data_IF_853808642592
#
_entry.id   IF_853808642592
#
_cell.length_a   1.000
_cell.length_b   1.000
_cell.length_c   1.000
_cell.angle_alpha   90.00
_cell.angle_beta   90.00
_cell.angle_gamma   90.00
#
_symmetry.space_group_name_H-M   'P 1'
#
loop_
_entity.id
_entity.type
_entity.pdbx_description
1 polymer ?
#
# COMPACT_ATOMS: atom_id res chain seq x y z
N UNK A 1 35.08 -2.35 6.95
CA UNK A 1 35.01 -3.87 6.37
C UNK A 1 33.48 -3.91 6.85
N UNK A 2 32.51 -4.66 5.89
CA UNK A 2 31.86 -4.30 5.08
C UNK A 2 30.39 -4.19 4.24
N UNK A 3 30.59 -2.74 4.25
CA UNK A 3 29.07 -2.05 3.81
C UNK A 3 28.47 -3.11 1.89
N UNK A 4 28.63 -3.63 2.14
CA UNK A 4 28.19 -4.65 1.29
C UNK A 4 27.16 -6.23 1.51
N UNK A 5 26.72 -5.80 2.96
CA UNK A 5 25.19 -6.60 2.77
C UNK A 5 23.90 -5.78 1.98
N UNK A 6 24.05 -4.83 1.78
CA UNK A 6 23.02 -4.31 1.56
C UNK A 6 22.62 -4.20 -0.29
N UNK A 7 23.51 -4.81 -1.17
CA UNK A 7 23.51 -5.04 -2.30
C UNK A 7 23.34 -6.28 -2.75
N UNK A 8 22.41 -7.23 -2.40
CA UNK A 8 22.29 -8.51 -2.52
C UNK A 8 21.34 -9.21 -2.51
N UNK A 9 19.55 -8.34 -2.97
CA UNK A 9 18.28 -9.11 -2.88
C UNK A 9 17.57 -8.07 -3.79
N UNK A 10 18.34 -7.30 -5.32
CA UNK A 10 17.49 -6.67 -5.79
C UNK A 10 17.26 -7.14 -7.41
N UNK A 11 17.39 -8.52 -7.70
CA UNK A 11 17.70 -9.38 -9.03
C UNK A 11 17.34 -10.28 -8.70
N UNK A 12 16.13 -10.29 -8.32
CA UNK A 12 15.46 -11.98 -8.50
C UNK A 12 13.85 -11.16 -9.74
N UNK A 13 13.95 -12.31 -10.71
CA UNK A 13 12.77 -12.11 -11.20
C UNK A 13 12.34 -11.55 -12.59
N UNK A 14 13.50 -11.12 -13.63
CA UNK A 14 12.83 -10.76 -14.83
C UNK A 14 13.04 -12.14 -15.97
N UNK A 15 12.81 -13.21 -15.57
CA UNK A 15 12.88 -14.14 -16.49
C UNK A 15 11.35 -15.23 -16.06
N UNK A 16 10.26 -14.79 -16.67
CA UNK A 16 9.13 -15.65 -17.09
C UNK A 16 8.30 -14.97 -18.26
N UNK A 17 9.07 -14.90 -19.50
CA UNK A 17 8.77 -14.75 -20.84
C UNK A 17 8.76 -15.57 -21.78
N UNK A 18 8.33 -17.04 -21.52
CA UNK A 18 8.29 -17.98 -22.20
C UNK A 18 6.65 -18.74 -22.02
N UNK A 19 6.31 -18.66 -22.76
CA UNK A 19 4.90 -19.01 -23.34
C UNK A 19 3.84 -17.92 -24.21
N UNK A 20 3.99 -18.14 -25.40
CA UNK A 20 2.51 -17.41 -26.16
C UNK A 20 1.63 -17.80 -25.83
N UNK A 21 0.63 -17.61 -25.12
CA UNK A 21 -0.92 -18.11 -25.21
C UNK A 21 -1.67 -16.83 -24.35
N UNK A 22 -2.79 -16.29 -25.13
CA UNK A 22 -3.90 -15.74 -24.47
C UNK A 22 -3.60 -15.32 -23.51
N UNK A 23 -3.98 -16.17 -22.53
CA UNK A 23 -4.09 -16.44 -20.80
C UNK A 23 -2.71 -15.75 -19.86
N UNK A 24 -1.59 -15.61 -21.10
CA UNK A 24 -0.14 -15.09 -20.46
C UNK A 24 -0.32 -12.93 -20.09
N UNK A 25 -1.32 -12.65 -21.26
CA UNK A 25 -1.79 -11.18 -21.41
C UNK A 25 -2.11 -11.06 -20.23
N UNK A 26 -2.71 -11.04 -19.17
CA UNK A 26 -3.33 -10.43 -17.96
C UNK A 26 -2.55 -10.96 -16.96
N UNK A 27 -1.57 -12.08 -16.97
CA UNK A 27 -0.76 -12.50 -15.78
C UNK A 27 0.40 -11.42 -15.41
N UNK A 28 0.88 -10.84 -16.54
CA UNK A 28 1.61 -9.54 -16.07
C UNK A 28 0.87 -8.43 -15.57
N UNK A 29 -0.21 -8.36 -15.70
CA UNK A 29 -1.11 -7.01 -14.53
C UNK A 29 -0.83 -7.85 -13.05
N UNK A 30 -1.75 -8.90 -12.94
CA UNK A 30 -1.77 -9.71 -12.17
C UNK A 30 -0.28 -9.91 -11.25
N UNK A 31 0.02 -10.52 -11.65
CA UNK A 31 1.74 -10.55 -10.61
C UNK A 31 1.74 -9.45 -10.00
N UNK A 32 1.96 -8.01 -11.01
CA UNK A 32 2.00 -6.78 -10.68
C UNK A 32 1.13 -6.66 -9.51
N UNK A 33 -0.04 -6.43 -9.60
CA UNK A 33 -1.14 -6.13 -8.71
C UNK A 33 -1.02 -7.09 -7.36
N UNK A 34 -0.48 -8.43 -6.96
CA UNK A 34 0.12 -9.34 -6.33
C UNK A 34 1.07 -8.74 -5.66
N UNK A 35 2.21 -8.43 -6.38
CA UNK A 35 3.64 -8.14 -5.51
C UNK A 35 2.86 -6.45 -5.11
N UNK A 36 2.31 -5.60 -5.54
CA UNK A 36 2.02 -4.51 -5.14
C UNK A 36 1.17 -4.60 -3.51
N UNK A 37 0.40 -5.85 -3.17
CA UNK A 37 -0.31 -5.99 -2.35
C UNK A 37 0.66 -6.88 -1.41
N UNK A 38 1.38 -7.29 -1.26
CA UNK A 38 2.33 -8.31 -0.63
C UNK A 38 3.25 -6.92 -0.25
N UNK A 39 3.82 -6.50 -0.80
CA UNK A 39 4.72 -5.41 -0.76
C UNK A 39 4.82 -4.07 -0.49
N UNK A 40 3.88 -3.33 -0.69
CA UNK A 40 2.72 -1.87 -1.00
C UNK A 40 2.92 -1.09 0.22
N UNK A 41 3.01 -2.01 1.69
CA UNK A 41 3.23 -1.05 2.20
C UNK A 41 4.75 -0.68 3.18
N UNK A 42 5.40 -0.99 2.61
CA UNK A 42 7.10 -1.49 2.82
C UNK A 42 7.45 0.06 1.68
N UNK A 43 6.75 0.26 0.55
CA UNK A 43 7.07 1.31 -0.70
C UNK A 43 6.77 3.06 0.29
N UNK A 44 8.03 4.12 -0.55
CA UNK A 44 8.29 5.01 0.17
C UNK A 44 6.92 5.76 -1.35
N UNK A 45 6.96 6.86 -1.06
CA UNK A 45 6.12 8.20 -1.90
C UNK A 45 6.80 7.92 -3.17
N UNK A 46 7.91 8.37 -3.56
CA UNK A 46 8.57 7.99 -4.62
C UNK A 46 8.67 6.39 -5.35
N UNK A 47 8.61 5.20 -4.56
CA UNK A 47 8.24 4.25 -5.06
C UNK A 47 6.70 3.79 -5.67
N UNK A 48 5.85 4.62 -4.93
CA UNK A 48 4.34 4.64 -5.48
C UNK A 48 4.31 4.99 -6.67
N UNK A 49 4.69 6.63 -6.89
CA UNK A 49 5.16 7.46 -7.74
C UNK A 49 4.72 6.11 -9.24
N UNK A 50 6.50 5.52 -9.38
CA UNK A 50 7.23 4.76 -10.49
C UNK A 50 6.10 3.32 -10.62
N UNK A 51 5.40 2.90 -9.09
CA UNK A 51 4.58 1.62 -9.20
C UNK A 51 3.31 2.11 -10.05
N UNK A 52 2.87 3.45 -10.18
CA UNK A 52 1.60 4.15 -10.64
C UNK A 52 2.03 4.24 -11.84
N UNK A 53 3.20 4.44 -12.40
CA UNK A 53 3.59 4.82 -14.04
C UNK A 53 3.56 2.82 -14.45
N UNK A 54 4.01 2.23 -13.71
CA UNK A 54 4.31 0.92 -14.35
C UNK A 54 3.20 -0.06 -14.56
N UNK A 55 2.11 0.57 -13.68
CA UNK A 55 0.80 0.15 -13.72
C UNK A 55 -0.19 0.80 -14.88
N UNK A 56 -0.03 1.72 -15.12
CA UNK A 56 -0.70 2.40 -16.10
C UNK A 56 0.09 1.96 -17.40
N UNK A 57 1.21 1.73 -17.69
CA UNK A 57 1.80 1.10 -18.44
C UNK A 57 1.76 -0.06 -18.88
N UNK A 58 0.95 -0.60 -17.78
CA UNK A 58 0.33 -2.15 -17.78
C UNK A 58 -0.45 -2.08 -18.32
N UNK A 59 -1.93 -1.28 -18.06
CA UNK A 59 -3.24 -1.03 -18.94
C UNK A 59 -3.16 -0.31 -20.21
N UNK A 60 -2.10 0.51 -20.47
CA UNK A 60 -1.85 0.95 -21.97
C UNK A 60 -1.94 -0.55 -22.61
N UNK A 61 -0.67 -1.60 -22.14
CA UNK A 61 -1.02 -2.50 -23.07
C UNK A 61 -1.75 -3.57 -23.06
N UNK A 62 -2.49 -3.48 -22.14
CA UNK A 62 -3.82 -4.29 -22.25
C UNK A 62 -4.73 -3.89 -23.12
N UNK A 63 -5.17 -2.16 -22.81
CA UNK A 63 -6.02 -1.75 -24.02
C UNK A 63 -5.44 -1.56 -25.47
N UNK A 64 -4.36 -2.05 -25.68
CA UNK A 64 -3.75 -2.24 -27.26
C UNK A 64 -4.35 -3.08 -27.72
N UNK A 65 -4.32 -4.58 -27.43
CA UNK A 65 -5.68 -5.61 -27.53
C UNK A 65 -6.94 -5.51 -27.96
N UNK A 66 -6.63 -5.43 -29.39
CA UNK A 66 -8.46 -5.40 -30.03
C UNK A 66 -8.58 -6.56 -29.41
N UNK A 67 -9.12 -7.63 -29.49
CA UNK A 67 -9.35 -8.98 -29.35
C UNK A 67 -9.60 -9.51 -27.88
N UNK A 68 -9.71 -8.37 -26.60
CA UNK A 68 -10.05 -9.24 -25.67
C UNK A 68 -11.29 -9.67 -24.96
N UNK A 69 -11.25 -10.49 -24.62
CA UNK A 69 -12.51 -11.78 -24.53
C UNK A 69 -13.18 -10.85 -22.97
N UNK A 70 -14.56 -11.46 -22.93
CA UNK A 70 -15.14 -10.58 -21.40
C UNK A 70 -15.13 -11.22 -20.52
N UNK A 71 -14.14 -12.38 -20.65
CA UNK A 71 -13.72 -13.15 -19.39
C UNK A 71 -12.09 -12.31 -18.81
N UNK A 72 -11.22 -11.89 -19.77
CA UNK A 72 -9.50 -11.16 -19.89
C UNK A 72 -10.31 -9.60 -19.22
N UNK A 73 -11.56 -8.97 -19.73
CA UNK A 73 -12.08 -7.56 -19.29
C UNK A 73 -12.51 -7.87 -17.48
N UNK A 74 -12.88 -8.52 -17.60
CA UNK A 74 -14.34 -9.22 -16.27
C UNK A 74 -12.68 -9.04 -15.49
N UNK A 75 -10.56 -9.56 -15.68
CA UNK A 75 -10.25 -9.68 -14.75
C UNK A 75 -9.11 -8.73 -14.29
N UNK A 76 -9.00 -8.04 -15.73
CA UNK A 76 -8.72 -6.70 -15.84
C UNK A 76 -9.07 -5.68 -15.15
N UNK A 77 -10.46 -5.73 -14.56
CA UNK A 77 -11.47 -4.68 -14.14
C UNK A 77 -11.45 -5.16 -12.56
N UNK A 78 -11.27 -6.60 -12.13
CA UNK A 78 -10.88 -6.86 -10.88
C UNK A 78 -9.54 -6.66 -10.31
N UNK A 79 -8.46 -6.46 -11.26
CA UNK A 79 -7.07 -6.40 -10.89
C UNK A 79 -6.92 -4.83 -10.52
N UNK A 80 -7.61 -4.23 -11.48
CA UNK A 80 -7.74 -2.83 -11.52
C UNK A 80 -8.36 -2.40 -9.86
N UNK A 81 -9.40 -3.33 -9.25
CA UNK A 81 -10.43 -2.66 -8.66
C UNK A 81 -9.10 -2.85 -7.10
N UNK A 82 -8.54 -4.13 -7.23
CA UNK A 82 -7.73 -4.67 -6.30
C UNK A 82 -6.51 -3.97 -5.89
N UNK A 83 -5.94 -3.35 -7.37
CA UNK A 83 -4.79 -1.95 -6.75
C UNK A 83 -5.16 -1.20 -6.41
N UNK A 84 -6.60 -0.53 -6.79
CA UNK A 84 -7.08 0.60 -6.16
C UNK A 84 -7.13 0.80 -4.53
N UNK A 85 -7.58 -0.63 -4.43
CA UNK A 85 -8.17 -0.50 -2.84
C UNK A 85 -7.05 -0.42 -2.36
N UNK A 86 -5.59 -1.58 -3.04
CA UNK A 86 -4.39 -1.07 -1.77
C UNK A 86 -3.87 0.14 -1.60
N UNK A 87 -3.70 0.80 -2.97
CA UNK A 87 -3.61 2.22 -2.64
C UNK A 87 -4.41 3.28 -1.42
N UNK A 88 -5.24 2.88 -1.54
CA UNK A 88 -6.16 3.74 -1.00
C UNK A 88 -5.99 3.04 0.59
N UNK A 89 -5.69 1.68 0.79
CA UNK A 89 -5.32 1.11 2.11
C UNK A 89 -3.75 1.70 2.55
N UNK A 90 -2.82 1.86 1.93
CA UNK A 90 -1.79 2.48 1.96
C UNK A 90 -1.46 4.58 2.48
N UNK A 91 -2.60 4.94 1.46
CA UNK A 91 -2.74 6.39 1.85
C UNK A 91 -3.55 6.80 2.98
N UNK A 92 -4.63 6.09 2.99
CA UNK A 92 -5.91 6.13 3.76
C UNK A 92 -4.84 5.86 5.01
N UNK A 93 -4.68 4.96 5.42
CA UNK A 93 -3.78 4.02 7.11
C UNK A 93 -3.32 5.12 7.52
N UNK A 94 -2.45 5.80 6.47
CA UNK A 94 -1.62 6.99 7.21
C UNK A 94 -2.57 7.95 7.71
N UNK A 95 -3.41 8.40 7.11
CA UNK A 95 -4.40 9.33 7.53
C UNK A 95 -5.06 9.10 8.82
N UNK A 96 -5.74 7.95 8.37
CA UNK A 96 -6.38 7.31 9.69
C UNK A 96 -5.68 7.28 11.18
N UNK A 97 -4.43 6.83 10.96
CA UNK A 97 -3.58 6.52 11.88
C UNK A 97 -3.27 7.82 12.66
N UNK A 98 -2.93 8.71 11.84
CA UNK A 98 -2.06 9.91 12.79
C UNK A 98 -4.10 10.66 13.34
N UNK A 99 -4.75 10.51 12.59
CA UNK A 99 -6.17 10.81 13.16
C UNK A 99 -6.18 10.20 14.42
N UNK A 100 -6.21 8.63 14.70
CA UNK A 100 -6.13 8.12 15.65
C UNK A 100 -5.71 8.65 16.49
N UNK A 101 -4.13 8.63 16.32
CA UNK A 101 -3.00 9.51 17.45
C UNK A 101 -3.43 10.66 17.94
N UNK A 102 -3.87 11.23 17.42
CA UNK A 102 -4.45 12.57 18.13
C UNK A 102 -5.55 12.82 18.56
N UNK A 103 -6.45 12.26 18.55
CA UNK A 103 -7.49 11.95 19.09
C UNK A 103 -7.34 10.96 20.28
N UNK A 104 -6.41 10.03 20.59
CA UNK A 104 -5.99 9.12 21.41
C UNK A 104 -5.17 10.16 22.56
N UNK A 105 -4.64 11.05 22.17
CA UNK A 105 -3.70 11.90 23.08
C UNK A 105 -4.39 13.05 23.53
N UNK A 106 -5.68 13.50 22.64
CA UNK A 106 -6.72 14.38 23.38
C UNK A 106 -7.71 13.69 24.14
N UNK A 107 -7.82 13.08 24.09
CA UNK A 107 -8.63 11.60 25.23
C UNK A 107 -7.95 11.18 26.23
N UNK A 108 -6.87 11.23 26.13
CA UNK A 108 -6.10 11.03 27.66
C UNK A 108 -5.45 12.30 28.00
N UNK A 109 -5.08 13.39 27.30
CA UNK A 109 -5.44 14.65 27.71
C UNK A 109 -7.05 15.28 28.61
N UNK A 110 -7.63 14.21 28.45
CA UNK A 110 -8.84 14.96 28.87
C UNK A 110 -9.51 14.23 30.23
N UNK A 111 -9.24 13.00 30.17
CA UNK A 111 -8.65 11.86 31.11
C UNK A 111 -8.29 12.51 31.80
N UNK A 112 -7.03 12.89 31.79
CA UNK A 112 -5.99 13.05 32.92
C UNK A 112 -6.08 13.90 34.09
N UNK A 113 -7.29 14.87 34.20
CA UNK A 113 -7.29 15.88 34.92
C UNK A 113 -8.50 15.83 35.99
N UNK A 114 -8.91 14.58 35.90
CA UNK A 114 -10.49 14.37 37.03
C UNK A 114 -9.22 13.68 38.53
N UNK A 115 -8.26 13.68 38.40
CA UNK A 115 -7.84 13.08 39.58
C UNK A 115 -7.02 13.63 40.69
N UNK A 116 -7.27 14.55 41.11
CA UNK A 116 -6.44 15.46 42.07
C UNK A 116 -7.25 16.86 42.46
N UNK A 117 -8.44 16.18 43.12
CA UNK A 117 -9.37 17.19 43.82
C UNK A 117 -9.89 16.75 45.60
N UNK A 118 -8.75 16.00 46.05
CA UNK A 118 -9.12 15.97 47.73
C UNK A 118 -7.22 15.62 48.15
N UNK A 119 -6.87 16.73 48.45
CA UNK A 119 -5.57 16.54 49.72
C UNK A 119 -5.45 18.09 50.54
N UNK A 120 -5.69 17.90 51.27
CA UNK A 120 -5.58 19.27 52.52
C UNK A 120 -5.19 20.67 52.27
N UNK A 121 -6.27 21.39 53.28
CA UNK A 121 -6.26 22.17 54.34
C UNK A 121 -6.41 22.06 55.57
N UNK A 122 -5.43 21.45 56.90
CA UNK A 122 -5.26 21.78 57.89
C UNK A 122 -3.91 22.62 58.33
N UNK A 123 -4.33 23.72 58.86
CA UNK A 123 -3.34 24.50 59.85
C UNK A 123 -2.39 25.35 58.97
N UNK A 124 -2.39 26.79 59.71
CA UNK A 124 -1.97 27.21 60.95
C UNK A 124 -1.93 28.86 60.87
N UNK A 125 -3.01 29.83 62.01
CA UNK A 125 -2.63 30.51 62.67
C UNK A 125 -3.83 31.34 63.64
#
# INVERSE_FOLDING_TARGET
MKRLFIAGLLGLSLLLLNSCGKQDRVEELKDFVEKVQKEGSSYTEKKWEEVNEEFSELLQKLNSYEDLSAEELREIAELQGQYAATVFKEHAGKAMEKAGAVLDGFVEGLTGDDENGEQAEEQDE
#
